data_IF_007753195470
#
_entry.id   IF_007753195470
#
_cell.length_a   1.000
_cell.length_b   1.000
_cell.length_c   1.000
_cell.angle_alpha   90.00
_cell.angle_beta   90.00
_cell.angle_gamma   90.00
#
_symmetry.space_group_name_H-M   'P 1'
#
loop_
_entity.id
_entity.type
_entity.pdbx_description
1 polymer ?
#
# COMPACT_ATOMS: atom_id res chain seq x y z
N UNK A 1 8.77 10.76 14.34
CA UNK A 1 9.37 11.73 13.51
C UNK A 1 9.84 11.53 12.30
N UNK A 2 10.33 10.42 12.20
CA UNK A 2 10.31 9.64 10.92
C UNK A 2 9.35 9.55 9.96
N UNK A 3 8.08 9.29 10.11
CA UNK A 3 6.96 9.39 10.01
C UNK A 3 5.93 10.99 9.31
N UNK A 4 6.42 11.94 10.46
CA UNK A 4 6.09 12.98 9.62
C UNK A 4 7.49 13.59 8.61
N UNK A 5 8.18 13.00 8.15
CA UNK A 5 9.41 13.44 7.32
C UNK A 5 9.00 12.41 6.11
N UNK A 6 8.63 11.60 6.34
CA UNK A 6 8.31 10.96 5.00
C UNK A 6 6.60 10.89 4.51
N UNK A 7 5.87 11.59 4.89
CA UNK A 7 4.89 12.51 4.78
C UNK A 7 4.99 13.44 4.15
N UNK A 8 6.01 13.71 4.89
CA UNK A 8 6.27 15.24 3.82
C UNK A 8 6.96 15.21 2.33
N UNK A 9 7.91 14.29 2.37
CA UNK A 9 8.44 13.92 0.88
C UNK A 9 7.53 13.30 0.23
N UNK A 10 6.99 12.80 0.50
CA UNK A 10 5.59 11.70 -0.50
C UNK A 10 4.46 12.36 -0.80
N UNK A 11 4.51 13.73 0.38
CA UNK A 11 3.35 14.50 -0.22
C UNK A 11 3.78 15.65 -1.67
N UNK A 12 4.93 15.61 -2.20
CA UNK A 12 5.38 15.84 -3.33
C UNK A 12 4.90 15.05 -4.24
N UNK A 13 4.11 15.18 -5.11
CA UNK A 13 3.70 13.77 -6.29
C UNK A 13 4.74 13.61 -7.36
N UNK A 14 5.69 14.65 -7.63
CA UNK A 14 6.28 14.25 -8.70
C UNK A 14 7.55 12.85 -7.77
N UNK A 15 8.28 12.92 -6.48
CA UNK A 15 8.75 12.63 -5.60
C UNK A 15 8.01 11.25 -5.85
N UNK A 16 6.89 11.04 -5.61
CA UNK A 16 5.91 10.04 -5.14
C UNK A 16 6.18 8.81 -6.54
N UNK A 17 6.06 9.91 -7.70
CA UNK A 17 5.51 8.90 -9.36
C UNK A 17 7.33 8.66 -9.26
N UNK A 18 7.80 9.32 -8.94
CA UNK A 18 9.63 9.06 -9.15
C UNK A 18 9.94 8.01 -8.52
N UNK A 19 9.79 7.65 -6.86
CA UNK A 19 9.67 6.72 -6.19
C UNK A 19 8.95 5.01 -6.57
N UNK A 20 7.84 5.58 -7.15
CA UNK A 20 6.95 4.45 -7.89
C UNK A 20 7.46 3.26 -8.83
N UNK A 21 8.53 4.69 -9.92
CA UNK A 21 8.66 3.76 -11.08
C UNK A 21 9.74 3.30 -10.92
N UNK A 22 10.97 4.04 -10.07
CA UNK A 22 11.85 3.26 -8.94
C UNK A 22 11.80 1.45 -9.13
N UNK A 23 10.67 1.75 -8.06
CA UNK A 23 10.40 0.28 -7.54
C UNK A 23 9.72 -0.79 -8.27
N UNK A 24 8.59 0.04 -9.09
CA UNK A 24 7.42 -0.82 -9.95
C UNK A 24 7.69 -1.23 -11.19
N UNK A 25 8.58 0.05 -11.62
CA UNK A 25 9.18 -0.20 -12.89
C UNK A 25 8.18 0.17 -14.43
N UNK A 26 7.44 1.36 -13.85
CA UNK A 26 6.08 1.90 -14.79
C UNK A 26 6.00 3.21 -14.10
N UNK A 27 6.22 3.97 -15.08
CA UNK A 27 5.72 5.64 -14.35
C UNK A 27 4.36 5.77 -14.62
N UNK A 28 3.58 6.17 -13.35
CA UNK A 28 2.03 6.56 -13.48
C UNK A 28 1.94 7.98 -14.25
N UNK A 29 0.64 8.31 -14.58
CA UNK A 29 0.73 9.56 -15.08
C UNK A 29 0.38 10.92 -14.20
N UNK A 30 -0.05 10.33 -12.69
CA UNK A 30 -0.46 11.01 -11.67
C UNK A 30 -0.66 10.45 -10.42
N UNK A 31 -0.88 10.99 -9.43
CA UNK A 31 -0.88 10.40 -8.11
C UNK A 31 -1.55 11.28 -7.23
N UNK A 32 -2.70 10.60 -6.45
CA UNK A 32 -3.33 10.89 -5.35
C UNK A 32 -2.92 10.54 -4.21
N UNK A 33 -2.42 11.30 -3.18
CA UNK A 33 -2.11 10.95 -1.85
C UNK A 33 -3.08 10.96 -0.90
N UNK A 34 -3.54 9.66 -0.10
CA UNK A 34 -4.31 9.47 0.47
C UNK A 34 -4.02 9.50 2.09
N UNK A 35 -4.55 10.71 2.39
CA UNK A 35 -3.70 10.75 3.89
C UNK A 35 -5.19 10.66 4.76
N UNK A 36 -4.66 9.23 5.90
CA UNK A 36 -5.66 9.14 7.10
C UNK A 36 -6.57 8.58 6.82
N UNK A 37 -7.08 7.91 5.89
CA UNK A 37 -8.24 6.46 5.46
C UNK A 37 -7.88 5.28 6.52
N UNK A 38 -7.43 4.92 7.61
CA UNK A 38 -6.76 4.13 8.08
C UNK A 38 -7.72 4.53 9.69
N UNK A 39 -7.87 5.64 9.46
CA UNK A 39 -8.51 6.36 11.15
C UNK A 39 -9.67 5.40 11.38
N UNK A 40 -10.31 5.19 10.63
CA UNK A 40 -11.52 4.37 10.87
C UNK A 40 -11.47 3.09 11.21
N UNK A 41 -9.96 2.44 10.73
CA UNK A 41 -10.10 1.36 12.09
C UNK A 41 -9.54 1.51 13.50
N UNK A 42 -9.23 2.42 13.51
CA UNK A 42 -9.18 3.02 14.88
C UNK A 42 -10.55 3.03 15.93
N UNK A 43 -11.17 3.59 14.94
CA UNK A 43 -12.79 3.68 16.15
C UNK A 43 -12.95 2.47 16.53
N UNK A 44 -13.12 0.96 16.14
CA UNK A 44 -13.55 -0.15 17.13
C UNK A 44 -13.38 -0.82 17.66
N UNK A 45 -12.01 -0.97 17.84
CA UNK A 45 -10.97 -1.36 18.78
C UNK A 45 -9.96 -0.31 19.75
N UNK A 46 -10.30 0.22 20.95
CA UNK A 46 -9.15 0.69 21.67
C UNK A 46 -8.38 -0.40 22.43
N UNK A 47 -7.07 -0.37 21.97
CA UNK A 47 -6.04 -1.16 22.96
C UNK A 47 -5.37 -2.22 21.52
N UNK A 48 -5.70 -2.26 20.76
CA UNK A 48 -4.90 -3.43 19.65
C UNK A 48 -4.62 -2.92 18.39
N UNK A 49 -3.18 -2.21 17.93
CA UNK A 49 -3.24 -1.92 16.53
C UNK A 49 -3.48 -0.72 16.45
N UNK A 50 -2.11 0.12 16.87
CA UNK A 50 -1.58 1.39 16.19
C UNK A 50 -1.15 1.42 15.11
N UNK A 51 -1.45 0.95 14.06
CA UNK A 51 -0.97 0.72 12.92
C UNK A 51 -1.39 2.17 11.61
N UNK A 52 -0.29 2.78 11.45
CA UNK A 52 -0.34 3.91 10.52
C UNK A 52 0.56 3.14 9.20
N UNK A 53 -0.73 3.15 8.23
CA UNK A 53 -0.18 2.69 6.75
C UNK A 53 0.60 4.22 6.41
N UNK A 54 2.08 4.12 6.50
CA UNK A 54 2.57 5.89 6.21
C UNK A 54 2.31 6.24 5.22
N UNK A 55 2.00 5.78 4.15
CA UNK A 55 0.89 6.74 2.89
C UNK A 55 0.43 5.68 1.78
N UNK A 56 -0.92 6.25 1.45
CA UNK A 56 -1.56 5.55 0.28
C UNK A 56 -1.31 6.56 -0.90
N UNK A 57 -1.26 5.81 -1.89
CA UNK A 57 -0.51 6.40 -3.19
C UNK A 57 -2.04 5.99 -4.09
N UNK A 58 -2.88 6.94 -4.98
CA UNK A 58 -3.88 6.09 -6.03
C UNK A 58 -3.34 6.89 -7.08
N UNK A 59 -3.52 5.71 -8.20
CA UNK A 59 -2.82 6.16 -9.32
C UNK A 59 -3.68 6.49 -10.46
N UNK A 60 -3.18 7.15 -11.50
CA UNK A 60 -4.41 7.41 -12.80
C UNK A 60 -5.47 6.38 -13.35
N UNK A 61 -4.87 5.11 -13.08
CA UNK A 61 -5.69 3.80 -13.54
C UNK A 61 -6.53 2.82 -12.50
N UNK A 62 -6.17 3.46 -11.19
CA UNK A 62 -7.17 3.09 -9.84
C UNK A 62 -6.18 2.07 -8.86
N UNK A 63 -5.02 2.07 -9.86
CA UNK A 63 -4.01 1.19 -9.20
C UNK A 63 -3.95 1.65 -7.59
N UNK A 64 -3.49 1.30 -6.53
CA UNK A 64 -3.21 1.67 -5.37
C UNK A 64 -1.99 0.91 -4.67
N UNK A 65 -1.54 2.31 -4.11
CA UNK A 65 0.19 1.75 -3.77
C UNK A 65 0.12 2.30 -2.47
N UNK A 66 0.97 0.97 -1.40
CA UNK A 66 0.70 1.27 -0.47
C UNK A 66 2.38 1.51 -0.01
N UNK A 67 3.20 2.67 0.79
CA UNK A 67 4.25 2.69 1.32
C UNK A 67 4.73 2.68 2.53
N UNK A 68 5.63 2.29 3.10
CA UNK A 68 5.27 1.62 4.82
C UNK A 68 7.06 1.73 4.62
N UNK A 69 7.05 2.50 6.41
CA UNK A 69 8.42 2.72 6.89
C UNK A 69 8.25 2.21 8.07
N UNK A 70 9.97 0.76 7.89
CA UNK A 70 9.91 0.00 9.86
C UNK A 70 11.39 0.36 9.88
N UNK A 71 11.18 1.01 10.61
CA UNK A 71 12.68 1.54 11.51
C UNK A 71 12.83 0.42 12.38
N UNK A 72 11.71 -0.15 13.35
CA UNK A 72 12.29 -1.19 14.22
C UNK A 72 11.65 -2.26 14.01
N UNK A 73 12.42 -3.71 14.27
CA UNK A 73 12.08 -5.04 13.66
C UNK A 73 10.82 -5.39 14.60
N UNK A 74 9.63 -6.06 13.80
CA UNK A 74 8.48 -6.24 14.51
C UNK A 74 7.87 -7.94 13.71
N UNK A 75 8.07 -8.99 14.55
CA UNK A 75 7.69 -10.22 13.41
C UNK A 75 6.57 -10.07 12.87
N UNK A 76 5.43 -9.58 13.10
CA UNK A 76 4.74 -9.36 12.56
C UNK A 76 4.41 -8.67 11.18
N UNK A 77 5.15 -7.98 10.51
CA UNK A 77 5.11 -6.60 10.02
C UNK A 77 5.05 -6.75 8.63
N UNK A 78 5.64 -8.50 8.08
CA UNK A 78 4.57 -8.93 6.63
C UNK A 78 3.24 -9.36 6.56
N UNK A 79 2.71 -9.98 7.77
CA UNK A 79 1.53 -10.51 7.81
C UNK A 79 0.58 -9.02 7.71
N UNK A 80 1.59 -8.42 8.38
CA UNK A 80 0.77 -6.88 8.72
C UNK A 80 0.36 -6.01 7.25
N UNK A 81 1.66 -6.10 7.09
CA UNK A 81 1.48 -5.66 5.69
C UNK A 81 0.31 -6.47 4.16
N UNK A 82 0.43 -7.50 4.32
CA UNK A 82 -0.57 -8.07 3.74
C UNK A 82 -1.74 -8.23 3.98
N UNK A 83 -2.16 -8.30 5.20
CA UNK A 83 -3.36 -7.32 5.84
C UNK A 83 -3.75 -6.36 5.02
N UNK A 84 -2.98 -5.22 5.02
CA UNK A 84 -3.84 -4.07 4.78
C UNK A 84 -3.79 -4.25 2.82
N UNK A 85 -2.64 -4.67 2.37
CA UNK A 85 -3.44 -4.68 1.04
C UNK A 85 -4.24 -5.75 0.72
N UNK A 86 -4.93 -6.80 1.38
CA UNK A 86 -5.90 -7.61 1.16
C UNK A 86 -7.18 -6.35 1.89
N UNK A 87 -7.29 -5.63 2.86
CA UNK A 87 -8.03 -4.65 3.41
C UNK A 87 -8.71 -3.89 1.94
N UNK A 88 -7.26 -2.98 1.44
CA UNK A 88 -7.06 -2.03 0.30
C UNK A 88 -8.17 -2.87 -0.88
N UNK A 89 -7.33 -3.96 -1.01
CA UNK A 89 -8.05 -4.15 -2.66
C UNK A 89 -9.73 -5.01 -2.31
N UNK A 90 -10.43 -4.94 -0.82
CA UNK A 90 -11.65 -5.36 -0.66
C UNK A 90 -12.08 -4.07 -0.50
N UNK A 91 -11.65 -2.76 0.08
CA UNK A 91 -12.36 -1.94 0.41
C UNK A 91 -12.66 -0.96 -0.82
N UNK A 92 -12.57 -1.56 -2.43
CA UNK A 92 -12.76 -1.10 -3.16
C UNK A 92 -13.44 -1.70 -4.47
N UNK A 93 -13.87 -2.57 -4.13
CA UNK A 93 -14.75 -3.29 -4.76
C UNK A 93 -16.40 -2.68 -4.81
N UNK A 94 -17.10 -2.14 -3.46
CA UNK A 94 -18.15 -1.27 -3.70
C UNK A 94 -18.13 -0.30 -5.09
N UNK A 95 -16.69 0.23 -5.22
CA UNK A 95 -16.75 1.24 -6.05
C UNK A 95 -16.94 0.45 -7.30
N UNK A 96 -16.15 -0.87 -7.50
CA UNK A 96 -16.03 -1.86 -8.93
C UNK A 96 -17.38 -2.09 -9.36
N UNK A 97 -18.00 -2.38 -8.04
CA UNK A 97 -19.71 -3.26 -8.46
C UNK A 97 -20.48 -2.60 -8.96
N UNK A 98 -20.31 -1.11 -8.50
CA UNK A 98 -21.24 -0.08 -9.27
C UNK A 98 -21.03 0.07 -10.74
N UNK A 99 -20.16 -0.04 -10.88
CA UNK A 99 -19.70 0.29 -12.50
C UNK A 99 -20.01 -0.87 -13.38
N UNK A 100 -20.10 -2.10 -13.17
CA UNK A 100 -20.71 -3.34 -13.68
C UNK A 100 -21.81 -3.92 -13.92
N UNK A 101 -22.00 -4.39 -14.65
CA UNK A 101 -23.57 -4.95 -14.80
C UNK A 101 -23.77 -6.43 -14.19
N UNK A 102 -22.70 -7.56 -14.35
CA UNK A 102 -22.69 -8.58 -13.95
C UNK A 102 -21.56 -8.92 -12.61
N UNK A 103 -21.92 -9.37 -11.67
CA UNK A 103 -21.22 -9.73 -10.11
C UNK A 103 -19.83 -10.30 -10.71
N UNK A 104 -19.52 -11.26 -11.56
CA UNK A 104 -18.88 -11.99 -11.51
C UNK A 104 -17.70 -11.01 -12.85
N UNK A 105 -18.12 -9.91 -13.66
CA UNK A 105 -17.32 -8.82 -14.46
C UNK A 105 -16.69 -8.13 -13.10
N UNK A 106 -16.48 -8.16 -11.69
CA UNK A 106 -16.34 -7.59 -10.43
C UNK A 106 -15.22 -7.86 -10.50
N UNK A 107 -14.87 -8.66 -10.70
CA UNK A 107 -13.41 -9.08 -10.01
C UNK A 107 -12.03 -8.93 -11.33
N UNK A 108 -12.83 -8.87 -12.67
CA UNK A 108 -12.05 -8.63 -13.78
C UNK A 108 -11.46 -6.98 -13.94
N UNK A 109 -12.46 -6.56 -13.11
CA UNK A 109 -12.29 -4.77 -12.94
C UNK A 109 -11.51 -4.29 -11.42
N UNK A 110 -11.00 -5.02 -10.51
CA UNK A 110 -9.87 -4.58 -9.37
C UNK A 110 -8.86 -4.05 -10.02
N UNK A 111 -8.23 -3.39 -9.65
CA UNK A 111 -7.46 -2.19 -9.30
C UNK A 111 -6.00 -3.03 -8.49
N UNK A 112 -5.17 -3.55 -9.12
CA UNK A 112 -4.28 -4.20 -8.30
C UNK A 112 -3.79 -2.97 -7.27
N UNK A 113 -3.09 -3.34 -6.13
CA UNK A 113 -2.55 -3.01 -4.74
C UNK A 113 -0.96 -3.33 -4.52
N UNK A 114 0.06 -2.34 -5.07
CA UNK A 114 1.15 -2.44 -4.53
C UNK A 114 1.25 -2.11 -2.87
N UNK A 115 2.58 -2.62 -2.53
CA UNK A 115 2.63 -2.48 -1.40
C UNK A 115 4.34 -2.68 -1.46
N UNK A 116 4.93 -1.05 -1.16
CA UNK A 116 6.37 -1.15 -1.01
C UNK A 116 6.88 -0.77 0.55
N UNK A 117 7.81 -1.65 0.96
CA UNK A 117 8.03 -1.48 2.80
C UNK A 117 9.39 -1.16 2.78
N UNK A 118 10.27 -0.23 2.86
CA UNK A 118 11.07 0.37 2.98
C UNK A 118 11.34 0.32 5.09
N UNK A 119 12.54 -0.76 5.00
CA UNK A 119 13.47 -1.76 6.33
C UNK A 119 14.46 -1.33 6.99
N UNK A 120 14.42 -0.63 7.91
CA UNK A 120 15.79 -0.10 8.12
C UNK A 120 16.60 -1.72 9.06
N UNK A 121 15.53 -2.43 9.03
CA UNK A 121 16.40 -3.82 10.05
C UNK A 121 16.07 -4.80 8.77
N UNK A 122 16.65 -6.00 9.55
CA UNK A 122 17.14 -7.18 8.49
C UNK A 122 16.22 -8.12 8.74
N UNK A 123 15.27 -8.51 7.96
CA UNK A 123 14.13 -9.27 7.84
C UNK A 123 14.49 -10.87 7.41
N UNK A 124 15.43 -11.12 6.19
CA UNK A 124 15.64 -11.90 5.62
C UNK A 124 17.12 -12.32 5.79
N UNK A 125 17.85 -14.19 5.67
CA UNK A 125 18.84 -14.49 6.23
C UNK A 125 20.08 -14.44 5.21
N UNK A 126 19.20 -13.80 3.67
CA UNK A 126 20.21 -13.12 2.38
C UNK A 126 20.91 -11.64 2.80
N UNK A 127 21.86 -11.27 1.75
CA UNK A 127 22.43 -9.93 1.28
C UNK A 127 21.54 -9.27 0.06
N UNK A 128 20.43 -9.80 0.06
CA UNK A 128 19.82 -8.72 -1.25
C UNK A 128 19.26 -7.83 -0.44
N UNK A 129 19.26 -6.86 -0.90
CA UNK A 129 18.51 -5.18 -0.32
C UNK A 129 16.93 -5.49 -1.13
N UNK A 130 16.67 -6.47 -1.86
CA UNK A 130 15.37 -5.84 -2.11
C UNK A 130 14.99 -7.49 -2.20
N UNK A 131 13.18 -7.80 -1.85
CA UNK A 131 12.78 -8.77 -2.21
C UNK A 131 11.49 -8.82 -2.43
N UNK A 132 11.00 -9.08 -3.30
CA UNK A 132 9.75 -9.37 -4.28
C UNK A 132 8.79 -9.91 -3.81
N UNK A 133 7.00 -10.28 -3.50
CA UNK A 133 6.45 -11.06 -3.17
C UNK A 133 5.19 -10.74 -4.05
N UNK A 134 4.84 -12.12 -5.13
CA UNK A 134 3.91 -11.60 -5.40
C UNK A 134 2.44 -12.60 -5.71
N UNK A 135 1.76 -12.34 -5.73
CA UNK A 135 0.41 -13.53 -5.47
C UNK A 135 -0.09 -13.28 -6.98
N UNK A 136 0.51 -14.24 -7.53
CA UNK A 136 0.33 -14.79 -9.03
C UNK A 136 -1.25 -15.91 -8.90
N UNK A 137 -2.20 -15.90 -10.46
CA UNK A 137 -2.86 -16.78 -10.60
C UNK A 137 -1.73 -17.84 -10.75
N UNK A 138 -2.12 -18.74 -9.99
CA UNK A 138 -1.01 -20.20 -10.34
C UNK A 138 -1.82 -21.23 -11.65
#
# INVERSE_FOLDING_TARGET
MIDIVAKKIFNDHEITIDFIETFLGFRPKSVQILNGTIADLKKEREGYFSTTVDILARLDDGTQVIIEIQVVHQHSFIKRLWTYSCQHLVKDLPNVRDKVKRTHDMYDKISPVYSIALVATQYFDDKHPIHSFLCLDG
#
